data_IF_038173922056
#
_entry.id   IF_038173922056
#
_cell.length_a   1.000
_cell.length_b   1.000
_cell.length_c   1.000
_cell.angle_alpha   90.00
_cell.angle_beta   90.00
_cell.angle_gamma   90.00
#
_symmetry.space_group_name_H-M   'P 1'
#
loop_
_entity.id
_entity.type
_entity.pdbx_description
1 polymer ?
#
# COMPACT_ATOMS: atom_id res chain seq x y z
N UNK A 1 26.63 0.68 5.79
CA UNK A 1 25.22 -0.25 5.33
C UNK A 1 24.21 0.97 5.30
N UNK A 2 23.81 -0.07 3.78
CA UNK A 2 22.91 0.98 2.57
C UNK A 2 21.51 0.75 3.45
N UNK A 3 20.89 1.86 2.69
CA UNK A 3 19.54 1.40 2.70
C UNK A 3 18.96 0.87 1.75
N UNK A 4 18.14 -0.11 1.97
CA UNK A 4 17.44 -0.59 0.42
C UNK A 4 16.24 -0.29 0.39
N UNK A 5 15.61 0.18 -0.61
CA UNK A 5 14.07 0.23 -0.28
C UNK A 5 13.13 -0.51 -1.39
N UNK A 6 12.67 -1.28 -1.07
CA UNK A 6 11.76 -2.08 -1.61
C UNK A 6 9.92 -1.36 -2.22
N UNK A 7 9.40 -1.28 -3.09
CA UNK A 7 8.23 -1.01 -3.69
C UNK A 7 7.44 -1.23 -3.31
N UNK A 8 6.14 -1.28 -3.04
CA UNK A 8 4.78 -2.02 -3.65
C UNK A 8 3.99 -0.94 -5.00
N UNK A 9 4.22 -1.37 -6.06
CA UNK A 9 3.86 -0.22 -6.98
C UNK A 9 2.40 0.10 -6.59
N UNK A 10 1.67 2.11 -6.57
CA UNK A 10 0.17 2.66 -6.69
C UNK A 10 -0.09 2.47 -7.76
N UNK A 11 -0.81 3.44 -8.33
CA UNK A 11 -2.02 3.70 -9.11
C UNK A 11 -1.01 4.65 -10.50
N UNK A 12 -0.04 5.07 -9.97
CA UNK A 12 0.42 5.69 -10.86
C UNK A 12 1.81 5.15 -11.53
N UNK A 13 2.32 3.87 -10.74
CA UNK A 13 3.31 3.58 -11.23
C UNK A 13 3.17 2.93 -12.75
N UNK A 14 4.82 2.65 -13.83
CA UNK A 14 4.67 2.16 -14.90
C UNK A 14 4.41 0.62 -15.32
N UNK A 15 3.64 0.06 -15.04
CA UNK A 15 2.80 -1.12 -14.65
C UNK A 15 3.77 -2.00 -15.58
N UNK A 16 3.43 -1.32 -16.79
CA UNK A 16 4.18 -2.53 -18.29
C UNK A 16 5.57 -2.83 -17.69
N UNK A 17 6.32 -1.77 -17.49
CA UNK A 17 7.65 -1.61 -16.78
C UNK A 17 8.19 -2.90 -15.92
N UNK A 18 7.52 -2.29 -14.96
CA UNK A 18 6.99 -3.82 -13.22
C UNK A 18 6.64 -4.56 -14.01
N UNK A 19 6.13 -5.23 -14.85
CA UNK A 19 5.06 -6.21 -14.93
C UNK A 19 6.74 -7.23 -15.97
N UNK A 20 7.45 -6.36 -16.57
CA UNK A 20 8.61 -7.37 -17.36
C UNK A 20 9.74 -7.08 -16.26
N UNK A 21 9.85 -7.01 -15.39
CA UNK A 21 10.91 -7.30 -14.27
C UNK A 21 11.37 -8.49 -13.70
N UNK A 22 12.10 -9.33 -13.46
CA UNK A 22 12.50 -10.50 -13.62
C UNK A 22 12.46 -10.54 -11.61
N UNK A 23 11.80 -11.89 -11.13
CA UNK A 23 11.75 -11.54 -9.82
C UNK A 23 12.85 -12.90 -9.46
N UNK A 24 13.58 -12.05 -8.66
CA UNK A 24 14.72 -13.01 -7.85
C UNK A 24 14.12 -13.75 -6.47
N UNK A 25 15.43 -14.33 -6.35
CA UNK A 25 15.03 -16.29 -6.08
C UNK A 25 14.37 -15.70 -4.32
N UNK A 26 14.32 -14.37 -3.84
CA UNK A 26 13.97 -13.74 -2.34
C UNK A 26 12.35 -13.23 -2.56
N UNK A 27 12.19 -13.34 -4.00
CA UNK A 27 10.62 -13.04 -4.37
C UNK A 27 10.57 -11.33 -4.43
N UNK A 28 11.21 -10.49 -4.45
CA UNK A 28 11.35 -9.52 -5.26
C UNK A 28 11.84 -8.87 -6.78
N UNK A 29 11.44 -8.20 -7.23
CA UNK A 29 12.53 -7.53 -8.48
C UNK A 29 13.89 -6.38 -8.29
N UNK A 30 14.51 -6.70 -8.43
CA UNK A 30 15.93 -5.44 -8.65
C UNK A 30 15.65 -4.70 -10.15
N UNK A 31 15.49 -3.49 -9.72
CA UNK A 31 15.24 -2.59 -10.59
C UNK A 31 16.66 -1.58 -10.35
N UNK A 32 17.38 -1.09 -9.44
CA UNK A 32 18.31 -0.79 -9.43
C UNK A 32 19.23 -1.25 -7.80
N UNK A 33 20.84 -1.27 -8.05
CA UNK A 33 21.38 -1.99 -6.81
C UNK A 33 20.38 -1.75 -4.90
N UNK A 34 20.27 -0.56 -5.03
CA UNK A 34 19.36 -0.57 -3.22
C UNK A 34 17.40 -0.47 -3.62
N UNK A 35 17.06 -0.57 -4.38
CA UNK A 35 15.97 -0.19 -5.56
C UNK A 35 15.25 -1.50 -5.92
N UNK A 36 14.17 -2.29 -5.10
CA UNK A 36 13.51 -3.39 -5.51
C UNK A 36 11.75 -3.13 -5.55
N UNK A 37 11.60 -4.06 -6.02
CA UNK A 37 9.70 -4.06 -6.14
C UNK A 37 9.50 -5.25 -5.25
N UNK A 38 8.28 -5.31 -4.84
CA UNK A 38 7.54 -6.29 -4.94
C UNK A 38 6.23 -6.48 -5.39
N UNK A 39 6.43 -7.61 -6.25
CA UNK A 39 5.14 -7.93 -7.31
C UNK A 39 3.89 -8.13 -6.25
N UNK A 40 3.00 -7.63 -7.56
CA UNK A 40 1.89 -8.29 -7.30
C UNK A 40 1.51 -9.85 -7.24
N UNK A 41 0.62 -9.95 -6.21
CA UNK A 41 0.77 -11.18 -5.59
C UNK A 41 2.08 -12.02 -5.17
N UNK A 42 3.24 -11.19 -5.24
CA UNK A 42 4.36 -11.79 -4.68
C UNK A 42 4.92 -12.00 -3.48
N UNK A 43 6.02 -12.14 -3.02
CA UNK A 43 5.82 -12.65 -1.38
C UNK A 43 7.57 -12.67 -1.09
N UNK A 44 8.12 -12.14 0.03
CA UNK A 44 9.64 -11.76 0.40
C UNK A 44 9.34 -12.00 2.05
N UNK A 45 10.31 -12.68 2.11
CA UNK A 45 11.00 -12.61 3.51
C UNK A 45 11.95 -11.53 3.94
N UNK A 46 11.86 -10.55 4.43
CA UNK A 46 12.76 -9.55 5.40
C UNK A 46 12.76 -9.88 6.85
N UNK A 47 14.31 -9.90 7.25
CA UNK A 47 13.89 -9.77 8.53
C UNK A 47 13.68 -10.89 9.55
N UNK A 48 13.06 -12.61 8.57
CA UNK A 48 12.31 -13.32 9.06
C UNK A 48 10.81 -12.71 9.06
N UNK A 49 10.33 -12.11 8.77
CA UNK A 49 8.99 -12.22 8.37
C UNK A 49 8.61 -12.47 7.19
N UNK A 50 7.30 -12.87 6.75
CA UNK A 50 6.81 -13.25 5.55
C UNK A 50 5.61 -12.10 5.17
N UNK A 51 6.19 -11.58 3.80
CA UNK A 51 5.49 -10.18 3.36
C UNK A 51 4.99 -10.24 2.24
N UNK A 52 4.21 -10.07 2.07
CA UNK A 52 2.74 -10.16 0.21
C UNK A 52 2.45 -8.24 0.32
N UNK A 53 2.59 -8.43 -1.36
CA UNK A 53 2.17 -7.16 -1.97
C UNK A 53 1.16 -7.52 -2.60
N UNK A 54 0.29 -6.78 -2.97
CA UNK A 54 -0.92 -6.58 -3.82
C UNK A 54 -1.32 -5.50 -4.19
N UNK A 55 -0.04 -4.03 -4.76
CA UNK A 55 -0.28 -3.25 -4.90
C UNK A 55 -1.03 -2.84 -6.44
N UNK A 56 -0.91 -1.27 -6.68
CA UNK A 56 -2.19 -1.16 -7.41
C UNK A 56 -3.97 -0.51 -6.51
N UNK A 57 -4.07 0.56 -7.38
CA UNK A 57 -5.51 1.12 -7.47
C UNK A 57 -6.22 1.67 -8.78
N UNK A 58 -7.06 2.13 -8.59
CA UNK A 58 -8.07 2.41 -9.71
C UNK A 58 -7.85 4.31 -9.73
N UNK A 59 -7.40 4.31 -10.93
CA UNK A 59 -7.63 6.02 -10.53
C UNK A 59 -8.76 6.75 -11.11
N UNK A 60 -9.11 7.80 -10.30
CA UNK A 60 -10.49 8.13 -10.22
C UNK A 60 -10.61 9.38 -11.33
N UNK A 61 -9.06 10.13 -11.28
CA UNK A 61 -8.96 10.99 -12.45
C UNK A 61 -8.09 10.47 -13.83
N UNK A 62 -8.66 9.19 -14.16
CA UNK A 62 -8.09 8.45 -15.31
C UNK A 62 -8.68 8.99 -16.91
N UNK A 63 -9.74 10.06 -16.87
CA UNK A 63 -9.85 10.90 -18.38
C UNK A 63 -9.43 11.99 -17.89
N UNK A 64 -8.62 12.52 -17.45
CA UNK A 64 -7.67 13.47 -17.10
C UNK A 64 -6.23 13.18 -17.39
N UNK A 65 -5.91 11.81 -17.73
CA UNK A 65 -4.67 10.60 -18.06
C UNK A 65 -4.45 10.98 -19.55
N UNK A 66 -3.10 10.39 -19.80
CA UNK A 66 -2.58 9.80 -20.63
C UNK A 66 -2.05 8.54 -20.95
N UNK A 67 -2.84 7.90 -21.53
CA UNK A 67 -2.36 6.12 -21.29
C UNK A 67 -0.94 6.03 -21.58
N UNK A 68 -0.36 5.24 -20.96
CA UNK A 68 0.90 4.94 -21.11
C UNK A 68 2.32 5.78 -20.55
N UNK A 69 1.88 7.25 -19.74
CA UNK A 69 2.52 8.11 -19.62
C UNK A 69 2.49 8.53 -18.53
N UNK A 70 0.49 8.40 -17.62
CA UNK A 70 0.79 8.85 -16.24
C UNK A 70 -0.50 8.24 -16.06
N UNK A 71 -1.40 7.51 -16.80
CA UNK A 71 -2.07 6.06 -16.43
C UNK A 71 -1.85 5.02 -17.03
N UNK A 72 -2.23 3.74 -16.94
CA UNK A 72 -2.03 2.43 -17.48
C UNK A 72 -3.32 1.83 -17.08
N UNK A 73 -4.21 1.34 -17.91
CA UNK A 73 -5.08 -0.01 -17.98
C UNK A 73 -5.16 -0.64 -17.12
N UNK A 74 -3.49 -1.09 -16.95
CA UNK A 74 -3.58 -2.69 -15.82
C UNK A 74 -2.87 -2.34 -14.45
N UNK A 75 -4.07 -0.70 -14.19
CA UNK A 75 -3.37 -0.56 -12.49
C UNK A 75 -3.91 -1.18 -11.61
N UNK A 76 -4.78 -1.42 -11.88
CA UNK A 76 -5.58 -2.67 -10.52
C UNK A 76 -5.24 -3.79 -10.54
N UNK A 77 -5.03 -4.48 -9.15
CA UNK A 77 -4.93 -5.65 -9.19
C UNK A 77 -5.84 -6.64 -9.18
N UNK A 78 -5.36 -7.84 -10.27
CA UNK A 78 -5.97 -9.07 -10.54
C UNK A 78 -6.70 -9.95 -9.57
N UNK A 79 -7.98 -11.07 -9.92
CA UNK A 79 -8.07 -11.91 -9.06
C UNK A 79 -6.51 -13.14 -9.02
N UNK A 80 -6.43 -13.18 -9.74
CA UNK A 80 -5.56 -14.21 -9.92
C UNK A 80 -4.29 -13.66 -8.97
N UNK A 81 -3.80 -12.74 -9.58
CA UNK A 81 -2.79 -11.84 -8.46
C UNK A 81 -2.90 -12.23 -7.04
N UNK A 82 -4.35 -12.12 -6.54
CA UNK A 82 -4.99 -12.33 -4.80
C UNK A 82 -4.62 -13.62 -4.47
N UNK A 83 -5.15 -14.27 -5.64
CA UNK A 83 -5.23 -15.95 -5.45
C UNK A 83 -4.05 -16.32 -5.10
N UNK A 84 -2.79 -16.35 -5.86
CA UNK A 84 -1.57 -16.35 -5.98
C UNK A 84 -0.57 -16.31 -5.00
N UNK A 85 -1.34 -14.88 -3.98
CA UNK A 85 -0.63 -14.73 -2.88
C UNK A 85 -1.36 -15.04 -1.87
N UNK A 86 -2.73 -15.56 -1.55
CA UNK A 86 -3.56 -16.34 -1.33
C UNK A 86 -2.96 -17.81 -0.87
N UNK A 87 -2.77 -18.42 -2.31
CA UNK A 87 -2.20 -19.93 -1.75
C UNK A 87 -0.73 -19.91 -1.76
N UNK A 88 0.47 -18.95 -1.30
CA UNK A 88 1.60 -18.77 -0.55
C UNK A 88 1.39 -19.32 0.62
N UNK A 89 0.57 -19.02 1.57
CA UNK A 89 -0.38 -19.02 2.94
C UNK A 89 0.14 -17.75 3.49
N UNK A 90 0.13 -18.15 5.10
CA UNK A 90 0.30 -16.85 6.43
C UNK A 90 0.80 -16.10 5.80
N UNK A 91 0.93 -14.52 6.27
CA UNK A 91 1.77 -13.54 6.21
C UNK A 91 1.43 -12.66 7.35
N UNK A 92 2.87 -12.37 7.67
CA UNK A 92 3.06 -11.35 8.88
C UNK A 92 2.59 -9.85 8.24
N UNK A 93 2.90 -10.09 7.32
CA UNK A 93 2.56 -8.15 6.52
C UNK A 93 2.26 -8.08 5.64
N UNK A 94 1.23 -7.83 4.73
CA UNK A 94 0.57 -7.08 4.03
C UNK A 94 0.86 -5.59 3.29
N UNK A 95 0.90 -5.45 2.44
CA UNK A 95 1.52 -3.98 1.39
C UNK A 95 0.49 -4.05 0.75
N UNK A 96 -0.24 -3.05 0.55
CA UNK A 96 -1.20 -2.50 -0.74
C UNK A 96 -0.94 -1.16 -0.84
N UNK A 97 -1.31 -0.70 -2.19
CA UNK A 97 -1.78 0.72 -2.33
C UNK A 97 -2.52 1.33 -1.87
N UNK A 98 -3.79 0.82 -2.86
CA UNK A 98 -5.33 1.40 -1.75
C UNK A 98 -5.44 0.32 -0.47
N UNK A 99 -6.87 0.89 0.36
CA UNK A 99 -7.34 0.13 1.63
C UNK A 99 -8.14 -1.15 1.45
N UNK A 100 -8.39 -2.05 2.09
CA UNK A 100 -8.98 -2.94 2.30
C UNK A 100 -10.57 -2.16 2.32
N UNK A 101 -11.82 -2.75 1.91
CA UNK A 101 -12.90 -2.14 2.21
C UNK A 101 -13.59 -2.23 4.03
N UNK A 102 -14.62 -1.49 3.95
CA UNK A 102 -14.68 -1.43 5.61
C UNK A 102 -13.67 -0.50 6.39
N UNK A 103 -12.85 -0.06 5.91
CA UNK A 103 -12.10 1.42 6.29
C UNK A 103 -12.52 2.86 6.13
N UNK A 104 -12.77 2.99 7.38
CA UNK A 104 -14.09 4.64 7.51
C UNK A 104 -13.33 5.89 6.77
N UNK A 105 -12.64 5.32 5.84
CA UNK A 105 -11.93 6.67 5.17
C UNK A 105 -12.74 7.62 4.49
N UNK A 106 -12.00 9.02 3.90
CA UNK A 106 -12.69 10.34 3.39
C UNK A 106 -12.06 10.49 2.23
N UNK A 107 -13.01 10.84 1.25
CA UNK A 107 -12.04 10.78 -0.20
C UNK A 107 -12.23 12.11 -0.32
N UNK A 108 -11.43 12.62 -0.64
CA UNK A 108 -10.99 14.15 -1.49
C UNK A 108 -11.44 14.43 -2.56
N UNK A 109 -12.27 13.37 -3.35
CA UNK A 109 -13.32 13.24 -4.56
C UNK A 109 -14.29 13.11 -3.87
N UNK A 110 -15.41 14.15 -4.77
CA UNK A 110 -17.01 13.72 -5.14
C UNK A 110 -16.92 12.90 -6.16
N UNK A 111 -17.27 11.52 -6.02
CA UNK A 111 -17.46 10.84 -6.93
C UNK A 111 -18.62 10.29 -7.77
N UNK A 112 -18.60 10.08 -8.72
CA UNK A 112 -20.04 9.53 -9.15
C UNK A 112 -20.46 8.10 -8.81
N UNK A 113 -21.59 7.46 -8.95
CA UNK A 113 -21.92 6.30 -8.47
C UNK A 113 -21.03 4.95 -9.38
N UNK A 114 -20.58 5.28 -10.74
CA UNK A 114 -20.28 4.41 -10.98
C UNK A 114 -18.46 4.91 -10.73
N UNK A 115 -17.90 5.37 -10.94
CA UNK A 115 -16.56 5.78 -10.61
C UNK A 115 -16.41 5.11 -9.02
N UNK A 116 -17.35 5.28 -7.93
CA UNK A 116 -17.29 4.75 -6.72
C UNK A 116 -17.35 3.28 -6.75
N UNK A 117 -18.02 2.72 -7.38
CA UNK A 117 -18.16 1.25 -7.66
C UNK A 117 -16.72 0.53 -8.19
N UNK A 118 -15.88 1.24 -9.60
CA UNK A 118 -15.00 0.70 -9.84
C UNK A 118 -13.80 0.75 -8.44
N UNK A 119 -13.88 2.20 -8.13
CA UNK A 119 -12.45 2.35 -7.31
C UNK A 119 -12.58 1.12 -6.07
N UNK A 120 -14.09 0.45 -5.59
CA UNK A 120 -14.28 -0.34 -4.72
C UNK A 120 -14.17 -1.84 -5.01
N UNK A 121 -13.84 -1.90 -6.46
CA UNK A 121 -13.72 -3.39 -6.93
C UNK A 121 -12.11 -3.81 -6.24
N UNK A 122 -10.87 -2.94 -6.36
CA UNK A 122 -9.92 -2.89 -5.12
C UNK A 122 -9.72 -3.36 -4.10
N UNK A 123 -10.29 -2.60 -3.58
CA UNK A 123 -10.64 -2.21 -2.06
C UNK A 123 -11.17 -3.89 -1.81
N UNK A 124 -12.33 -3.87 -2.31
CA UNK A 124 -12.92 -5.48 -1.85
C UNK A 124 -12.00 -6.79 -2.49
N UNK A 125 -11.06 -6.51 -3.02
CA UNK A 125 -10.43 -7.23 -3.20
C UNK A 125 -9.39 -7.91 -2.01
N UNK A 126 -8.68 -6.60 -1.83
CA UNK A 126 -7.64 -6.36 -0.96
C UNK A 126 -8.62 -6.98 0.63
N UNK A 127 -9.97 -7.17 0.95
CA UNK A 127 -10.53 -7.03 1.78
C UNK A 127 -10.72 -8.78 1.77
N UNK A 128 -10.46 -9.24 0.56
CA UNK A 128 -10.74 -10.89 0.36
C UNK A 128 -9.01 -11.48 0.80
N UNK A 129 -8.52 -10.87 0.34
CA UNK A 129 -7.23 -11.48 0.67
C UNK A 129 -6.19 -11.10 2.37
N UNK A 130 -6.78 -9.95 2.70
CA UNK A 130 -6.73 -9.89 4.27
C UNK A 130 -7.93 -10.47 5.23
N UNK A 131 -8.88 -11.20 4.77
CA UNK A 131 -10.13 -12.23 5.67
C UNK A 131 -9.49 -13.73 5.37
N UNK A 132 -9.03 -13.50 3.97
CA UNK A 132 -8.51 -15.22 3.52
C UNK A 132 -7.52 -15.55 4.70
N UNK A 133 -6.23 -14.78 4.41
CA UNK A 133 -5.07 -14.64 5.41
C UNK A 133 -4.65 -14.49 6.86
N UNK A 134 -5.75 -13.54 7.13
CA UNK A 134 -6.23 -12.93 8.69
C UNK A 134 -5.18 -12.67 9.16
N UNK A 135 -4.25 -11.63 7.89
CA UNK A 135 -2.46 -11.13 7.92
C UNK A 135 -3.15 -10.17 9.50
N UNK A 136 -1.80 -10.28 10.29
CA UNK A 136 -1.57 -9.73 11.76
C UNK A 136 -1.53 -8.31 11.49
N UNK A 137 -1.30 -7.37 10.21
CA UNK A 137 -0.59 -6.10 9.67
C UNK A 137 -0.99 -5.96 8.03
N UNK A 138 -1.47 -4.91 7.93
CA UNK A 138 -1.69 -4.23 6.68
C UNK A 138 -1.46 -3.05 7.06
N UNK A 139 -0.17 -2.77 5.79
CA UNK A 139 -0.24 -1.03 5.32
C UNK A 139 -0.65 -0.89 3.91
N UNK A 140 -1.08 0.13 3.94
CA UNK A 140 -1.74 0.87 2.82
C UNK A 140 -1.38 2.25 2.51
N UNK A 141 -1.88 3.02 1.53
CA UNK A 141 -1.83 4.60 1.05
C UNK A 141 -3.18 5.09 0.26
N UNK A 142 -2.85 5.69 -0.48
CA UNK A 142 -3.47 5.86 -1.42
C UNK A 142 -4.71 7.16 -0.99
N UNK A 143 -4.91 7.05 0.25
CA UNK A 143 -6.04 8.05 0.90
C UNK A 143 -5.72 9.37 1.53
N UNK A 144 -4.65 9.88 1.24
CA UNK A 144 -3.97 10.87 1.63
C UNK A 144 -4.49 11.54 3.34
N UNK A 145 -4.35 10.32 4.00
CA UNK A 145 -4.56 10.31 5.33
C UNK A 145 -3.91 9.61 6.24
N UNK A 146 -3.68 10.25 7.35
CA UNK A 146 -3.12 8.97 8.51
C UNK A 146 -4.13 8.53 9.25
N UNK A 147 -4.32 7.26 9.40
CA UNK A 147 -5.42 6.40 9.99
C UNK A 147 -4.87 4.82 10.44
N UNK A 148 -4.69 4.68 11.63
CA UNK A 148 -4.96 3.35 11.90
C UNK A 148 -6.41 2.69 12.63
N UNK A 149 -6.72 1.64 12.30
CA UNK A 149 -8.06 1.12 12.36
C UNK A 149 -7.68 -0.77 12.46
N UNK A 150 -8.64 -1.29 13.53
CA UNK A 150 -8.72 -2.35 13.72
C UNK A 150 -9.89 -3.14 12.74
N UNK A 151 -9.25 -4.35 11.52
CA UNK A 151 -10.23 -4.65 10.83
C UNK A 151 -10.60 -6.00 11.31
N UNK A 152 -11.82 -6.12 11.40
CA UNK A 152 -12.32 -7.50 12.29
C UNK A 152 -12.53 -8.55 11.02
N UNK A 153 -12.29 -9.42 11.28
CA UNK A 153 -12.71 -10.45 10.64
C UNK A 153 -13.38 -11.65 10.57
N UNK A 154 -14.59 -12.59 10.06
CA UNK A 154 -15.21 -13.24 10.43
C UNK A 154 -14.89 -14.57 11.58
N UNK A 155 -13.77 -14.78 11.76
CA UNK A 155 -13.50 -15.77 12.14
C UNK A 155 -13.25 -14.84 13.87
N UNK A 156 -13.55 -13.97 14.02
CA UNK A 156 -12.85 -12.80 15.08
C UNK A 156 -11.57 -12.20 15.55
N UNK A 157 -10.65 -12.89 14.46
CA UNK A 157 -9.63 -11.90 14.52
C UNK A 157 -9.27 -10.59 13.81
N UNK A 158 -8.46 -9.81 14.67
CA UNK A 158 -8.02 -8.33 14.04
C UNK A 158 -6.66 -8.61 13.44
N UNK A 159 -6.69 -7.87 12.17
CA UNK A 159 -6.18 -7.20 11.67
C UNK A 159 -6.10 -5.98 12.01
N UNK A 160 -4.62 -5.28 12.36
CA UNK A 160 -4.09 -3.99 12.40
C UNK A 160 -3.92 -3.32 11.20
N UNK A 161 -5.07 -2.65 10.73
CA UNK A 161 -4.68 -1.41 9.23
C UNK A 161 -3.68 -0.28 9.88
N UNK A 162 -2.59 0.53 9.08
CA UNK A 162 -2.24 1.99 9.36
C UNK A 162 -2.22 1.98 7.68
N UNK A 163 -3.13 2.95 7.38
CA UNK A 163 -3.21 4.20 6.37
C UNK A 163 -2.06 5.15 6.20
N UNK A 164 -1.02 4.91 5.17
CA UNK A 164 0.10 5.79 5.54
C UNK A 164 -0.88 7.03 4.67
N UNK A 165 -0.27 8.51 5.18
CA UNK A 165 -0.42 9.50 4.19
C UNK A 165 0.50 10.12 2.94
N UNK A 166 0.54 11.11 2.36
CA UNK A 166 0.87 11.44 1.18
C UNK A 166 2.52 12.46 1.93
N UNK A 167 3.41 12.50 1.02
CA UNK A 167 4.22 12.57 1.49
C UNK A 167 4.65 14.35 2.66
N UNK A 168 5.54 14.76 3.17
CA UNK A 168 5.51 16.15 4.13
C UNK A 168 4.06 16.03 4.67
N UNK A 169 2.96 15.14 5.10
CA UNK A 169 2.01 15.20 5.99
C UNK A 169 2.73 15.02 7.39
N UNK A 170 2.41 15.91 8.05
CA UNK A 170 2.81 16.09 9.68
C UNK A 170 1.99 14.91 10.62
N UNK A 171 1.25 13.94 10.03
CA UNK A 171 0.63 12.96 10.14
C UNK A 171 0.77 11.55 10.06
N UNK A 172 2.43 12.04 9.15
CA UNK A 172 3.02 10.77 9.14
C UNK A 172 3.03 9.53 8.06
N UNK A 173 3.81 9.38 7.07
CA UNK A 173 3.82 8.75 6.09
C UNK A 173 4.62 7.54 6.12
N UNK A 174 4.96 7.45 7.08
CA UNK A 174 5.75 6.15 7.77
C UNK A 174 5.45 4.76 8.83
N UNK A 175 5.62 4.13 9.24
CA UNK A 175 5.53 3.43 9.80
C UNK A 175 7.06 2.73 10.01
N UNK A 176 7.69 2.25 11.58
CA UNK A 176 8.96 1.34 11.36
C UNK A 176 8.19 0.34 12.60
N UNK A 177 8.56 -0.95 12.50
CA UNK A 177 8.20 -1.86 12.29
C UNK A 177 9.66 -2.65 13.08
N UNK A 178 9.11 -3.23 14.28
CA UNK A 178 10.83 -4.07 14.67
C UNK A 178 9.96 -5.56 14.75
N UNK A 179 10.90 -6.36 13.66
CA UNK A 179 10.73 -7.75 13.61
C UNK A 179 10.84 -8.50 14.91
N UNK A 180 10.18 -9.53 15.71
CA UNK A 180 10.18 -9.80 16.85
C UNK A 180 9.52 -11.20 17.43
N UNK A 181 8.78 -11.42 18.35
CA UNK A 181 7.81 -12.09 18.60
C UNK A 181 6.74 -10.99 18.50
N UNK A 182 5.33 -11.93 17.58
CA UNK A 182 4.33 -11.33 17.95
C UNK A 182 3.37 -11.01 18.55
N UNK A 183 2.61 -10.08 19.51
CA UNK A 183 2.70 -9.03 17.87
C UNK A 183 3.96 -8.06 17.74
N UNK A 184 3.72 -7.56 16.48
CA UNK A 184 5.31 -7.04 16.36
C UNK A 184 5.04 -5.46 16.44
N UNK A 185 6.47 -5.04 17.27
CA UNK A 185 6.11 -3.63 17.52
C UNK A 185 6.17 -2.91 16.26
N UNK A 186 5.22 -1.88 16.10
CA UNK A 186 4.34 -0.85 15.15
C UNK A 186 4.26 0.36 15.43
N UNK A 187 5.12 1.79 15.16
CA UNK A 187 5.24 2.93 15.45
C UNK A 187 5.14 3.49 14.51
N UNK A 188 4.57 4.56 14.63
CA UNK A 188 4.42 5.74 13.50
C UNK A 188 6.19 6.39 13.16
N UNK A 189 6.34 6.72 11.87
CA UNK A 189 7.56 7.26 11.68
C UNK A 189 7.19 8.62 11.66
N UNK A 190 7.21 9.35 12.30
CA UNK A 190 7.63 10.96 12.14
C UNK A 190 8.81 11.49 11.67
N UNK A 191 8.58 11.99 10.38
CA UNK A 191 9.42 12.67 9.29
C UNK A 191 9.21 14.15 9.34
N UNK A 192 10.11 14.88 10.32
CA UNK A 192 9.98 16.07 9.90
C UNK A 192 10.14 16.90 8.81
N UNK A 193 8.76 16.71 8.32
CA UNK A 193 8.81 18.39 7.23
C UNK A 193 9.50 19.69 7.64
N UNK A 194 9.39 20.78 6.72
CA UNK A 194 9.84 21.75 6.92
C UNK A 194 9.28 22.61 7.33
N UNK A 195 9.17 23.35 8.99
CA UNK A 195 8.33 24.35 9.07
C UNK A 195 8.04 25.06 8.09
N UNK A 196 6.53 25.53 8.14
CA UNK A 196 6.10 26.70 6.93
C UNK A 196 6.64 27.75 7.55
N UNK A 197 7.32 28.53 6.49
CA UNK A 197 7.97 30.16 6.95
C UNK A 197 7.11 30.39 7.53
N UNK A 198 7.84 31.25 8.74
CA UNK A 198 6.62 31.98 9.45
C UNK A 198 6.95 33.52 8.80
N UNK A 199 6.80 33.50 7.29
CA UNK A 199 6.62 34.98 6.80
C UNK A 199 5.45 35.73 7.05
N UNK A 200 4.85 35.62 8.39
CA UNK A 200 4.15 37.10 8.63
C UNK A 200 4.33 37.52 10.15
N UNK A 201 5.55 37.46 10.22
CA UNK A 201 6.12 38.99 10.89
C UNK A 201 6.96 39.78 10.35
N UNK A 202 6.33 40.92 10.77
CA UNK A 202 6.87 42.46 9.82
C UNK A 202 6.33 42.68 8.63
N UNK A 203 5.90 43.62 8.34
CA UNK A 203 6.07 45.31 8.84
C UNK A 203 4.78 45.75 7.82
N UNK A 204 4.00 46.90 8.83
CA UNK A 204 4.06 47.95 9.12
C UNK A 204 2.68 48.53 10.49
#
# INVERSE_FOLDING_TARGET
MGLTLIISGGNHDNWDTIARLSVDTDGVATVHPNIRILPRGGRAQIEGLAIGGLGGAFSVDFENRTEGRDWWPNEQPTREEAAALVAGGPLDILITHDAPAGMPLKSDFQLSAQLSENANKTRNLIREVADSLTVPHLFCGHWHQRRTHELKHPDGKITRVDVLDMEHSRHGNGVLVWPGKPPLRIEPLEIRGPKPNDSHRGTS
#
